data_IF_303439231498
#
_entry.id   IF_303439231498
#
_cell.length_a   1.000
_cell.length_b   1.000
_cell.length_c   1.000
_cell.angle_alpha   90.00
_cell.angle_beta   90.00
_cell.angle_gamma   90.00
#
_symmetry.space_group_name_H-M   'P 1'
#
loop_
_entity.id
_entity.type
_entity.pdbx_description
1 polymer ?
#
# COMPACT_ATOMS: atom_id res chain seq x y z
N UNK A 1 11.07 77.15 -3.32
CA UNK A 1 11.50 76.23 -4.77
C UNK A 1 12.25 75.26 -3.97
N UNK A 2 11.62 74.01 -4.67
CA UNK A 2 11.74 72.80 -4.45
C UNK A 2 13.14 72.31 -4.03
N UNK A 3 13.14 71.18 -3.42
CA UNK A 3 13.21 69.89 -3.77
C UNK A 3 13.26 68.99 -2.17
N UNK A 4 12.43 67.64 -2.87
CA UNK A 4 12.33 66.70 -2.52
C UNK A 4 13.99 65.27 -1.61
N UNK A 5 14.13 64.63 -0.97
CA UNK A 5 14.54 63.60 -0.83
C UNK A 5 14.22 62.77 0.75
N UNK A 6 14.09 61.99 1.23
CA UNK A 6 13.99 60.29 0.65
C UNK A 6 15.08 59.50 1.47
N UNK A 7 14.27 58.82 2.42
CA UNK A 7 15.20 57.77 3.13
C UNK A 7 14.39 56.51 3.90
N UNK A 8 14.31 55.83 3.37
CA UNK A 8 13.58 54.87 4.08
C UNK A 8 12.93 54.01 5.53
N UNK A 9 11.87 53.90 5.32
CA UNK A 9 10.89 53.03 6.38
C UNK A 9 11.52 50.99 5.81
N UNK A 10 11.72 50.44 6.61
CA UNK A 10 11.16 48.65 6.45
C UNK A 10 11.73 47.83 6.80
N UNK A 11 11.22 46.42 7.54
CA UNK A 11 11.90 45.66 8.70
C UNK A 11 12.68 44.82 7.79
N UNK A 12 13.52 44.61 8.51
CA UNK A 12 14.09 42.86 7.90
C UNK A 12 12.91 42.04 8.72
N UNK A 13 12.27 41.03 7.77
CA UNK A 13 12.33 40.46 7.87
C UNK A 13 12.63 39.04 6.99
N UNK A 14 14.04 38.27 7.15
CA UNK A 14 14.25 37.24 6.39
C UNK A 14 13.92 36.08 6.83
N UNK A 15 12.31 35.77 5.98
CA UNK A 15 11.51 34.67 6.27
C UNK A 15 12.51 33.80 5.20
N UNK A 16 13.26 32.80 5.60
CA UNK A 16 13.81 31.88 4.91
C UNK A 16 13.91 30.25 5.63
N UNK A 17 12.50 30.58 5.66
CA UNK A 17 11.76 28.68 5.70
C UNK A 17 12.86 27.89 4.97
N UNK A 18 12.81 26.91 5.71
CA UNK A 18 13.71 25.58 4.94
C UNK A 18 12.60 24.97 4.26
N UNK A 19 11.48 25.12 3.37
CA UNK A 19 10.71 24.41 2.66
C UNK A 19 11.74 23.30 2.02
N UNK A 20 12.01 22.19 2.39
CA UNK A 20 12.36 20.93 1.56
C UNK A 20 11.39 20.83 0.51
N UNK A 21 11.37 20.96 -0.06
CA UNK A 21 10.97 20.69 -2.08
C UNK A 21 10.75 19.38 -1.86
N UNK A 22 9.68 18.32 -1.87
CA UNK A 22 9.20 17.38 -1.84
C UNK A 22 9.84 16.93 -3.59
N UNK A 23 10.53 16.07 -3.74
CA UNK A 23 10.52 15.56 -5.10
C UNK A 23 9.69 15.69 -5.96
N UNK A 24 9.66 16.72 -7.32
CA UNK A 24 8.56 16.32 -8.13
C UNK A 24 9.01 15.48 -9.00
N UNK A 25 8.33 13.76 -8.80
CA UNK A 25 8.70 12.75 -9.68
C UNK A 25 7.74 11.32 -9.05
N UNK A 26 6.92 12.04 -8.56
CA UNK A 26 5.60 11.17 -8.83
C UNK A 26 4.50 11.46 -9.78
N UNK A 27 3.88 10.09 -10.83
CA UNK A 27 3.06 10.49 -11.42
C UNK A 27 1.53 10.97 -11.26
N UNK A 28 1.50 11.82 -12.17
CA UNK A 28 -0.06 12.93 -11.70
C UNK A 28 -1.31 10.89 -10.76
N UNK A 29 -2.14 11.90 -9.98
CA UNK A 29 -2.98 10.47 -10.22
C UNK A 29 -3.81 10.30 -11.40
N UNK A 30 -4.21 9.04 -11.51
CA UNK A 30 -4.84 8.33 -12.95
C UNK A 30 -6.48 9.14 -12.84
N UNK A 31 -6.46 9.74 -14.14
CA UNK A 31 -7.78 10.02 -14.06
C UNK A 31 -8.58 9.59 -14.20
N UNK A 32 -10.07 9.36 -13.35
CA UNK A 32 -10.92 8.39 -13.27
C UNK A 32 -11.19 7.29 -12.35
N UNK A 33 -11.83 6.78 -12.08
CA UNK A 33 -12.08 5.36 -11.01
C UNK A 33 -10.67 4.44 -11.07
N UNK A 34 -9.65 4.08 -10.31
CA UNK A 34 -8.87 3.03 -10.57
C UNK A 34 -9.88 1.41 -10.18
N UNK A 35 -9.49 0.49 -11.30
CA UNK A 35 -9.85 -0.73 -11.03
C UNK A 35 -9.23 -1.86 -10.88
N UNK A 36 -9.47 -2.94 -10.68
CA UNK A 36 -8.19 -4.54 -10.47
C UNK A 36 -7.44 -3.87 -11.96
N UNK A 37 -7.64 -3.77 -13.33
CA UNK A 37 -7.12 -4.08 -14.32
C UNK A 37 -6.37 -3.01 -14.67
N UNK A 38 -6.56 -1.54 -13.91
CA UNK A 38 -5.75 -0.47 -14.07
C UNK A 38 -4.59 -0.53 -12.70
N UNK A 39 -5.24 -1.75 -12.11
CA UNK A 39 -3.79 -1.78 -10.86
C UNK A 39 -2.93 -2.62 -11.24
N UNK A 40 -3.22 -3.68 -12.13
CA UNK A 40 -2.78 -4.67 -12.38
C UNK A 40 -1.70 -4.33 -13.80
N UNK A 41 -2.08 -3.39 -14.55
CA UNK A 41 -1.57 -2.76 -15.82
C UNK A 41 -0.14 -1.91 -15.20
N UNK A 42 -0.98 -1.76 -13.75
CA UNK A 42 0.26 -0.54 -13.23
C UNK A 42 1.71 -1.34 -12.17
N UNK A 43 0.81 -2.87 -12.29
CA UNK A 43 1.95 -3.99 -11.35
C UNK A 43 3.19 -4.04 -12.83
N UNK A 44 2.50 -4.12 -13.92
CA UNK A 44 3.09 -4.79 -14.98
C UNK A 44 3.65 -4.22 -15.76
N UNK A 45 3.99 -2.29 -15.64
CA UNK A 45 4.90 -1.55 -15.88
C UNK A 45 6.12 -1.54 -14.55
N UNK A 46 5.65 -1.38 -13.51
CA UNK A 46 6.16 -1.82 -12.61
C UNK A 46 7.30 -2.77 -12.72
N UNK A 47 6.98 -4.24 -13.11
CA UNK A 47 7.55 -5.28 -13.60
C UNK A 47 8.82 -5.13 -14.68
N UNK A 48 8.48 -4.53 -15.76
CA UNK A 48 9.07 -3.95 -16.79
C UNK A 48 10.21 -3.01 -15.92
N UNK A 49 10.03 -2.33 -15.52
CA UNK A 49 11.08 -0.96 -15.03
C UNK A 49 12.31 -1.98 -14.14
N UNK A 50 11.35 -2.86 -13.56
CA UNK A 50 12.70 -4.11 -12.41
C UNK A 50 13.63 -4.83 -13.31
N UNK A 51 12.79 -5.56 -14.27
CA UNK A 51 13.34 -6.50 -15.24
C UNK A 51 14.51 -5.42 -15.90
N UNK A 52 14.35 -3.86 -16.25
CA UNK A 52 14.78 -3.41 -17.42
C UNK A 52 16.63 -3.24 -16.12
N UNK A 53 16.40 -3.09 -14.84
CA UNK A 53 17.56 -3.13 -14.31
C UNK A 53 17.99 -4.65 -13.85
N UNK A 54 17.46 -5.59 -14.27
CA UNK A 54 17.68 -7.18 -13.42
C UNK A 54 17.37 -7.60 -12.52
N UNK A 55 16.20 -7.07 -11.99
CA UNK A 55 14.81 -7.85 -10.70
C UNK A 55 14.21 -8.45 -11.63
N UNK A 56 13.57 -9.68 -10.99
CA UNK A 56 12.27 -10.20 -11.14
C UNK A 56 11.73 -9.94 -10.12
N UNK A 57 10.39 -9.58 -10.70
CA UNK A 57 9.08 -9.32 -9.99
C UNK A 57 8.29 -10.63 -10.10
N UNK A 58 7.81 -11.62 -9.04
CA UNK A 58 7.30 -12.50 -8.50
C UNK A 58 5.66 -11.82 -8.65
N UNK A 59 4.41 -11.53 -9.06
CA UNK A 59 3.35 -11.16 -8.50
C UNK A 59 2.61 -12.94 -8.19
N UNK A 60 2.43 -13.17 -6.67
CA UNK A 60 1.52 -14.08 -6.31
C UNK A 60 0.26 -13.52 -6.38
N UNK A 61 -0.43 -12.26 -6.53
CA UNK A 61 -1.68 -12.36 -6.93
C UNK A 61 -2.30 -11.23 -5.87
N UNK A 62 -3.97 -10.98 -5.48
CA UNK A 62 -4.44 -10.45 -4.61
C UNK A 62 -4.41 -10.52 -3.48
N UNK A 63 -3.88 -9.38 -2.45
CA UNK A 63 -3.88 -9.94 -1.12
C UNK A 63 -5.43 -10.28 -0.39
N UNK A 64 -5.23 -11.72 0.12
CA UNK A 64 -6.53 -12.09 0.18
C UNK A 64 -7.78 -11.98 1.42
N UNK A 65 -6.35 -11.03 2.34
CA UNK A 65 -7.25 -9.93 3.44
C UNK A 65 -7.49 -9.01 3.68
N UNK A 66 -7.52 -8.26 2.47
CA UNK A 66 -7.81 -7.14 2.19
C UNK A 66 -8.20 -6.49 0.50
N UNK A 67 -7.99 -7.14 -0.63
CA UNK A 67 -7.92 -7.27 -1.90
C UNK A 67 -7.41 -5.43 -2.03
N UNK A 68 -6.51 -5.35 -1.53
CA UNK A 68 -5.83 -3.52 -1.74
C UNK A 68 -5.05 -3.45 -2.08
N UNK A 69 -3.91 -4.38 -2.42
CA UNK A 69 -2.83 -4.44 -2.86
C UNK A 69 -2.82 -6.11 -3.42
N UNK A 70 -1.57 -6.67 -4.56
CA UNK A 70 -0.93 -7.68 -4.93
C UNK A 70 0.07 -8.00 -4.16
N UNK A 71 0.48 -9.15 -3.91
CA UNK A 71 1.48 -9.07 -2.99
C UNK A 71 2.49 -10.37 -4.13
N UNK A 72 3.68 -9.40 -3.95
CA UNK A 72 4.54 -9.08 -4.84
C UNK A 72 5.61 -9.67 -4.12
N UNK A 73 6.93 -10.20 -4.87
CA UNK A 73 8.12 -10.68 -3.90
C UNK A 73 9.28 -10.17 -5.27
N UNK A 74 10.64 -10.20 -4.86
CA UNK A 74 11.37 -9.65 -5.69
C UNK A 74 12.69 -10.84 -5.75
N UNK A 75 13.01 -11.32 -7.04
CA UNK A 75 14.35 -12.04 -7.32
C UNK A 75 15.56 -11.48 -7.69
N UNK A 76 16.83 -11.54 -7.25
CA UNK A 76 17.46 -10.54 -7.57
C UNK A 76 19.15 -11.27 -7.16
N UNK A 77 19.67 -12.31 -7.04
CA UNK A 77 20.42 -12.82 -6.59
C UNK A 77 21.93 -11.99 -7.10
N UNK A 78 21.94 -11.17 -7.96
CA UNK A 78 23.21 -10.45 -8.19
C UNK A 78 23.41 -9.38 -7.72
N UNK A 79 22.44 -8.79 -7.00
CA UNK A 79 22.20 -7.50 -6.43
C UNK A 79 21.96 -7.69 -4.66
N UNK A 80 22.46 -6.40 -3.81
CA UNK A 80 22.56 -6.68 -2.43
C UNK A 80 21.21 -5.69 -2.29
N UNK A 81 21.04 -6.36 -1.44
CA UNK A 81 19.35 -6.02 -0.81
C UNK A 81 18.99 -3.84 -0.81
N UNK A 82 20.26 -3.54 -0.48
CA UNK A 82 20.42 -2.09 -0.79
C UNK A 82 20.18 -1.69 -2.40
N UNK A 83 20.42 -2.07 -2.92
CA UNK A 83 20.45 -2.06 -4.36
C UNK A 83 19.55 -2.57 -4.99
N UNK A 84 18.41 -3.54 -4.57
CA UNK A 84 17.46 -3.72 -4.92
C UNK A 84 16.31 -2.62 -3.99
N UNK A 85 16.23 -2.51 -2.76
CA UNK A 85 15.19 -1.03 -2.80
C UNK A 85 15.65 0.26 -2.91
N UNK A 86 16.69 0.30 -3.64
CA UNK A 86 16.78 1.92 -4.26
C UNK A 86 16.31 1.55 -5.64
N UNK A 87 16.20 0.60 -6.31
CA UNK A 87 15.39 0.28 -7.43
C UNK A 87 14.28 0.14 -7.53
N UNK A 88 13.63 -0.62 -6.33
CA UNK A 88 12.27 -0.93 -6.14
C UNK A 88 11.88 0.51 -5.72
N UNK A 89 12.30 1.22 -5.11
CA UNK A 89 11.52 2.62 -4.84
C UNK A 89 11.14 3.10 -5.84
N UNK A 90 12.80 3.32 -7.01
CA UNK A 90 12.09 4.21 -8.18
C UNK A 90 11.21 3.88 -9.29
N UNK A 91 10.95 2.65 -9.24
CA UNK A 91 10.56 1.60 -10.18
C UNK A 91 9.01 2.10 -9.41
N UNK A 92 8.85 1.45 -8.21
CA UNK A 92 7.50 1.94 -7.84
C UNK A 92 7.21 3.46 -7.82
N UNK A 93 7.55 4.50 -7.58
CA UNK A 93 6.94 5.48 -7.19
C UNK A 93 7.00 6.29 -8.24
N UNK A 94 7.63 5.63 -9.71
CA UNK A 94 7.21 6.40 -11.05
C UNK A 94 5.86 5.05 -11.63
N UNK A 95 5.37 4.32 -11.33
CA UNK A 95 4.76 3.26 -11.52
C UNK A 95 3.37 2.91 -10.92
N UNK A 96 3.61 2.48 -9.82
CA UNK A 96 2.37 2.21 -8.76
C UNK A 96 2.00 2.40 -7.56
N UNK A 97 2.74 3.47 -6.95
CA UNK A 97 2.20 4.21 -5.76
C UNK A 97 1.26 5.11 -5.67
N UNK A 98 1.07 5.56 -6.93
CA UNK A 98 -0.31 7.02 -7.19
C UNK A 98 -1.41 5.83 -7.79
N UNK A 99 -1.62 4.97 -8.47
CA UNK A 99 -2.26 3.87 -8.53
C UNK A 99 -2.52 3.30 -7.40
N UNK A 100 -1.69 2.87 -6.78
CA UNK A 100 -2.29 2.23 -5.31
C UNK A 100 -3.15 2.52 -4.27
N UNK A 101 -2.79 4.10 -4.51
CA UNK A 101 -3.25 5.31 -3.43
C UNK A 101 -4.36 5.68 -3.68
N UNK A 102 -4.53 5.69 -5.06
CA UNK A 102 -6.11 6.05 -5.46
C UNK A 102 -6.79 4.73 -5.47
N UNK A 103 -6.39 3.70 -5.94
CA UNK A 103 -7.27 2.30 -5.83
C UNK A 103 -7.86 1.69 -4.65
N UNK A 104 -6.84 2.31 -3.20
CA UNK A 104 -7.14 1.85 -1.87
C UNK A 104 -8.86 3.17 -1.37
N UNK A 105 -8.60 4.20 -1.94
CA UNK A 105 -9.58 5.27 -2.07
C UNK A 105 -10.85 4.97 -2.89
N UNK A 106 -11.05 4.56 -3.99
CA UNK A 106 -12.01 4.26 -4.99
C UNK A 106 -12.74 2.75 -4.98
N UNK A 107 -11.66 2.07 -3.69
CA UNK A 107 -12.70 0.80 -4.16
C UNK A 107 -12.40 0.27 -2.28
N UNK A 108 -13.41 -0.63 -2.10
CA UNK A 108 -13.36 -1.49 -0.73
C UNK A 108 -12.53 -2.17 -0.04
N UNK A 109 -12.49 -2.18 0.57
CA UNK A 109 -11.77 -3.32 1.44
C UNK A 109 -12.44 -4.43 1.85
N UNK A 110 -11.64 -5.48 1.25
CA UNK A 110 -12.94 -6.44 1.44
C UNK A 110 -11.59 -7.86 1.40
N UNK A 111 -12.35 -8.38 2.38
CA UNK A 111 -11.72 -10.21 3.18
C UNK A 111 -12.10 -11.14 1.57
N UNK A 112 -11.39 -12.17 1.26
CA UNK A 112 -11.50 -12.65 0.34
C UNK A 112 -12.76 -13.85 1.33
N UNK A 113 -13.94 -14.56 0.27
CA UNK A 113 -15.23 -14.78 1.17
C UNK A 113 -14.84 -16.18 1.74
N UNK A 114 -13.78 -17.15 1.21
CA UNK A 114 -13.48 -18.47 2.14
C UNK A 114 -12.64 -17.92 3.13
N UNK A 115 -11.36 -17.08 3.03
CA UNK A 115 -11.01 -16.29 4.21
C UNK A 115 -11.66 -16.12 5.13
N UNK A 116 -12.85 -14.86 4.99
CA UNK A 116 -13.54 -14.50 6.22
C UNK A 116 -14.36 -15.84 6.47
N UNK A 117 -15.02 -17.20 5.93
CA UNK A 117 -15.73 -18.15 6.43
C UNK A 117 -14.38 -18.22 7.72
N UNK A 118 -12.97 -18.71 6.96
CA UNK A 118 -12.14 -20.00 8.13
C UNK A 118 -11.90 -19.13 8.97
N UNK A 119 -11.38 -17.53 9.20
CA UNK A 119 -11.00 -16.64 9.92
C UNK A 119 -12.94 -16.69 11.28
N UNK A 120 -14.19 -17.14 10.93
CA UNK A 120 -15.21 -17.03 11.39
C UNK A 120 -15.28 -18.57 12.31
N UNK A 121 -15.13 -19.51 11.45
CA UNK A 121 -14.90 -21.01 12.00
C UNK A 121 -13.67 -21.13 13.17
N UNK A 122 -12.61 -20.44 12.44
CA UNK A 122 -11.63 -20.30 14.11
C UNK A 122 -11.72 -19.40 15.11
N UNK A 123 -12.82 -18.01 14.85
CA UNK A 123 -13.33 -17.59 16.22
C UNK A 123 -14.13 -18.04 16.96
N UNK A 124 -14.89 -18.18 16.43
CA UNK A 124 -16.18 -19.34 16.87
C UNK A 124 -15.68 -21.21 17.73
N UNK A 125 -14.54 -21.41 17.71
CA UNK A 125 -13.52 -22.37 17.65
C UNK A 125 -13.00 -21.80 19.23
N UNK A 126 -12.87 -20.23 19.37
CA UNK A 126 -12.15 -20.23 20.48
C UNK A 126 -13.36 -19.06 21.57
N UNK A 127 -14.34 -19.35 20.97
CA UNK A 127 -15.92 -18.94 21.80
C UNK A 127 -16.11 -17.64 21.55
N UNK A 128 -15.63 -16.82 20.20
CA UNK A 128 -15.71 -15.43 20.11
C UNK A 128 -16.57 -15.67 18.73
N UNK A 129 -18.00 -14.88 19.18
CA UNK A 129 -19.00 -14.94 18.02
C UNK A 129 -19.24 -13.47 17.06
N UNK A 130 -19.26 -13.62 15.95
CA UNK A 130 -19.28 -12.49 14.76
C UNK A 130 -20.51 -12.54 14.60
N UNK A 131 -21.00 -11.28 13.83
CA UNK A 131 -22.37 -11.28 13.63
C UNK A 131 -22.19 -11.58 12.04
N UNK A 132 -21.77 -12.17 11.45
CA UNK A 132 -22.18 -12.68 9.80
C UNK A 132 -21.77 -11.43 8.92
N UNK A 133 -21.70 -9.71 9.86
CA UNK A 133 -21.84 -8.74 8.64
C UNK A 133 -20.79 -8.31 8.28
N UNK A 134 -19.39 -8.77 9.21
CA UNK A 134 -18.25 -8.13 8.75
C UNK A 134 -17.82 -8.66 7.72
N UNK A 135 -17.00 -8.04 6.63
CA UNK A 135 -16.35 -7.96 5.60
C UNK A 135 -15.07 -7.75 4.97
N UNK A 136 -14.32 -7.02 5.94
CA UNK A 136 -13.11 -6.68 5.89
C UNK A 136 -12.54 -6.70 7.24
N UNK A 137 -10.87 -6.31 7.47
CA UNK A 137 -9.64 -6.39 8.16
C UNK A 137 -10.84 -5.35 9.85
N UNK A 138 -11.39 -4.33 9.01
CA UNK A 138 -11.71 -3.65 10.34
C UNK A 138 -12.85 -3.73 10.78
N UNK A 139 -13.91 -4.71 10.34
CA UNK A 139 -15.21 -4.69 10.75
C UNK A 139 -14.69 -6.31 11.54
N UNK A 140 -13.80 -6.72 11.34
CA UNK A 140 -13.22 -7.70 12.43
C UNK A 140 -12.76 -7.51 14.01
N UNK A 141 -11.62 -6.29 13.47
CA UNK A 141 -11.34 -5.51 14.56
C UNK A 141 -11.69 -5.08 15.67
N UNK A 142 -12.96 -4.40 14.88
CA UNK A 142 -14.30 -3.78 16.21
C UNK A 142 -15.19 -5.03 16.74
N UNK A 143 -15.15 -6.27 15.72
CA UNK A 143 -16.72 -7.04 16.19
C UNK A 143 -15.40 -7.92 17.37
N UNK A 144 -14.16 -8.03 17.34
CA UNK A 144 -13.59 -9.03 18.10
C UNK A 144 -13.07 -8.45 19.56
N UNK A 145 -13.14 -8.82 20.73
CA UNK A 145 -12.40 -8.04 21.76
C UNK A 145 -10.76 -7.94 21.66
N UNK A 146 -10.02 -9.37 21.50
CA UNK A 146 -8.55 -9.91 21.16
C UNK A 146 -8.00 -9.89 19.88
N UNK A 147 -7.17 -8.86 19.62
CA UNK A 147 -6.48 -8.59 18.18
C UNK A 147 -5.47 -9.68 18.32
N UNK A 148 -4.90 -10.49 19.31
CA UNK A 148 -4.07 -11.42 19.12
C UNK A 148 -4.74 -12.73 18.24
N UNK A 149 -5.96 -12.87 19.41
CA UNK A 149 -6.97 -14.24 19.00
C UNK A 149 -7.06 -13.98 17.04
N UNK A 150 -7.87 -13.37 17.00
CA UNK A 150 -8.31 -12.27 15.28
C UNK A 150 -6.78 -12.49 14.61
N UNK A 151 -5.33 -12.19 14.58
CA UNK A 151 -4.57 -11.76 13.94
C UNK A 151 -3.99 -13.85 13.74
N UNK A 152 -3.69 -14.56 14.59
CA UNK A 152 -3.83 -15.94 14.69
C UNK A 152 -4.55 -16.43 13.76
N UNK A 153 -5.91 -16.43 14.21
CA UNK A 153 -7.19 -17.30 13.34
C UNK A 153 -7.03 -16.55 11.46
N UNK A 154 -6.66 -15.21 11.72
CA UNK A 154 -6.10 -14.64 10.11
C UNK A 154 -4.85 -15.51 9.28
N UNK A 155 -3.81 -15.52 10.31
CA UNK A 155 -2.73 -16.21 9.76
C UNK A 155 -2.27 -17.38 9.54
N UNK A 156 -3.26 -18.42 10.25
CA UNK A 156 -3.50 -19.80 10.39
C UNK A 156 -4.02 -20.59 9.04
N UNK A 157 -5.13 -19.23 8.88
CA UNK A 157 -6.21 -19.63 8.06
C UNK A 157 -6.02 -19.43 6.59
N UNK A 158 -5.22 -17.76 6.13
CA UNK A 158 -4.34 -17.44 5.27
C UNK A 158 -3.29 -18.34 4.64
N UNK A 159 -2.40 -19.02 5.55
CA UNK A 159 -1.82 -20.02 5.75
C UNK A 159 -1.84 -21.34 4.98
N UNK A 160 -3.68 -21.68 5.07
CA UNK A 160 -3.98 -23.26 5.14
C UNK A 160 -4.50 -23.28 3.45
N UNK A 161 -5.21 -21.85 3.05
CA UNK A 161 -5.98 -21.63 2.10
C UNK A 161 -4.89 -20.87 1.09
N UNK A 162 -3.87 -20.45 1.13
CA UNK A 162 -3.17 -19.71 0.16
C UNK A 162 -1.69 -19.98 0.37
N UNK A 163 -1.19 -20.73 0.24
CA UNK A 163 0.05 -21.45 1.02
C UNK A 163 1.12 -21.05 -0.37
N UNK A 164 0.89 -20.84 -1.16
CA UNK A 164 1.93 -20.20 -2.33
C UNK A 164 2.38 -18.97 -2.39
N UNK A 165 1.57 -17.86 -1.40
CA UNK A 165 1.56 -16.44 -0.98
C UNK A 165 2.89 -16.69 -0.18
N UNK A 166 3.86 -15.59 -0.27
CA UNK A 166 5.25 -15.28 0.69
C UNK A 166 5.37 -14.62 1.81
N UNK A 167 4.05 -13.60 1.96
CA UNK A 167 3.31 -13.59 2.97
C UNK A 167 2.05 -12.61 2.65
N UNK A 168 1.06 -12.54 3.96
CA UNK A 168 0.25 -12.10 3.48
C UNK A 168 0.04 -11.31 5.30
N UNK A 169 -0.61 -9.92 5.09
CA UNK A 169 -0.50 -9.06 6.03
C UNK A 169 -1.83 -8.44 6.42
N UNK A 170 -2.19 -8.25 8.24
CA UNK A 170 -2.86 -7.78 8.62
C UNK A 170 -2.68 -6.81 9.70
N UNK A 171 -3.38 -6.00 8.98
CA UNK A 171 -3.22 -4.84 9.97
C UNK A 171 -3.28 -4.94 11.59
#
# INVERSE_FOLDING_TARGET
MALLLGGLAGCSSQAGGAGRSAPAGGEARPTGKVTDAVYEAAVDRFAECLAAEGIELVNEGWDPVDHEKMVLRYSAPAKSANEVGKVTTKCRTAHLDAVAAAYTEDNASLMAPDLMTAVRDCLAEKGIGLSGRERNPQDLLRAVPGEDELRTCVHASAARLYPELSTVAFP
#
